data_IF_255490611463
#
_entry.id   IF_255490611463
#
_cell.length_a   1.000
_cell.length_b   1.000
_cell.length_c   1.000
_cell.angle_alpha   90.00
_cell.angle_beta   90.00
_cell.angle_gamma   90.00
#
_symmetry.space_group_name_H-M   'P 1'
#
loop_
_entity.id
_entity.type
_entity.pdbx_description
1 polymer ?
#
# COMPACT_ATOMS: atom_id res chain seq x y z
N UNK A 1 -2.43 -7.16 -22.52
CA UNK A 1 -2.73 -7.39 -23.55
C UNK A 1 -2.23 -6.14 -24.37
N UNK A 2 -1.27 -6.31 -24.78
CA UNK A 2 -0.32 -5.09 -25.44
C UNK A 2 -0.89 -4.11 -26.20
N UNK A 3 0.19 -2.61 -26.18
CA UNK A 3 -0.23 -1.61 -26.90
C UNK A 3 -0.06 -1.47 -28.40
N UNK A 4 -0.14 -3.43 -28.88
CA UNK A 4 -0.31 -3.40 -30.03
C UNK A 4 -1.83 -3.86 -30.74
N UNK A 5 -3.19 -3.32 -29.93
CA UNK A 5 -4.30 -3.65 -30.63
C UNK A 5 -3.95 -2.55 -31.91
N UNK A 6 -3.26 -2.77 -32.79
CA UNK A 6 -3.24 -2.24 -34.15
C UNK A 6 -4.81 -2.52 -34.86
N UNK A 7 -5.48 -1.53 -35.15
CA UNK A 7 -6.60 -1.40 -35.97
C UNK A 7 -6.25 -2.26 -36.92
N UNK A 8 -6.78 -3.50 -37.24
CA UNK A 8 -6.98 -4.32 -38.22
C UNK A 8 -7.26 -3.65 -39.76
N UNK A 9 -7.50 -2.56 -39.55
CA UNK A 9 -7.72 -1.40 -41.16
C UNK A 9 -7.25 0.00 -40.97
N UNK A 10 -5.98 0.45 -41.55
CA UNK A 10 -5.38 1.06 -41.73
C UNK A 10 -5.14 1.25 -43.16
N UNK A 11 -6.26 1.32 -44.19
CA UNK A 11 -6.21 1.44 -45.38
C UNK A 11 -5.67 2.56 -46.56
N UNK A 12 -5.34 3.52 -45.60
CA UNK A 12 -4.57 4.72 -45.88
C UNK A 12 -3.41 5.59 -45.87
N UNK A 13 -2.20 4.79 -46.09
CA UNK A 13 -1.09 6.13 -45.59
C UNK A 13 -0.79 6.80 -46.76
N UNK A 14 -0.66 7.38 -46.35
CA UNK A 14 -0.37 8.67 -47.16
C UNK A 14 1.34 9.08 -47.36
N UNK A 15 2.16 8.43 -48.28
CA UNK A 15 3.24 8.57 -48.36
C UNK A 15 3.90 9.78 -48.53
N UNK A 16 4.71 10.79 -47.73
CA UNK A 16 5.19 12.05 -47.85
C UNK A 16 6.38 11.83 -48.95
N UNK A 17 7.04 12.17 -50.00
CA UNK A 17 8.29 11.64 -50.52
C UNK A 17 9.24 11.54 -49.41
N UNK A 18 10.23 10.86 -49.91
CA UNK A 18 11.80 10.00 -49.13
C UNK A 18 12.47 11.38 -47.97
N UNK A 19 11.79 12.16 -47.53
CA UNK A 19 12.19 12.95 -46.59
C UNK A 19 11.57 13.04 -45.45
N UNK A 20 10.15 13.04 -46.03
CA UNK A 20 9.35 13.23 -44.86
C UNK A 20 8.70 12.07 -43.74
N UNK A 21 8.69 11.96 -42.39
CA UNK A 21 8.08 11.03 -41.81
C UNK A 21 6.73 10.86 -42.20
N UNK A 22 5.96 9.93 -42.61
CA UNK A 22 4.60 10.05 -43.04
C UNK A 22 3.41 10.44 -42.30
N UNK A 23 2.22 10.84 -42.51
CA UNK A 23 1.25 11.24 -41.79
C UNK A 23 0.62 9.77 -41.66
N UNK A 24 0.33 9.08 -40.50
CA UNK A 24 -0.25 7.74 -40.47
C UNK A 24 -2.00 8.72 -40.38
N UNK A 25 -3.06 8.52 -41.24
CA UNK A 25 -4.18 8.88 -41.29
C UNK A 25 -4.95 7.39 -40.58
N UNK A 26 -5.09 7.31 -39.40
CA UNK A 26 -6.36 6.53 -38.68
C UNK A 26 -7.55 7.02 -39.25
N UNK A 27 -8.27 5.75 -39.76
CA UNK A 27 -9.49 5.79 -39.62
C UNK A 27 -10.38 6.46 -38.62
N UNK A 28 -11.05 7.75 -39.14
CA UNK A 28 -11.95 8.21 -38.32
C UNK A 28 -12.87 7.42 -38.06
N UNK A 29 -12.49 7.41 -36.38
CA UNK A 29 -14.08 7.09 -35.77
C UNK A 29 -15.05 8.01 -35.40
N UNK A 30 -15.79 7.99 -35.34
CA UNK A 30 -17.11 9.20 -34.62
C UNK A 30 -17.31 8.58 -33.13
N UNK A 31 -16.94 7.49 -32.78
CA UNK A 31 -16.94 7.29 -31.47
C UNK A 31 -15.26 7.37 -31.07
N UNK A 32 -15.00 8.66 -30.25
CA UNK A 32 -14.04 8.36 -29.23
C UNK A 32 -13.54 8.00 -28.38
N UNK A 33 -14.51 6.71 -28.01
CA UNK A 33 -14.61 6.24 -26.48
C UNK A 33 -13.50 4.61 -27.32
N UNK A 34 -12.86 4.71 -25.74
CA UNK A 34 -11.52 3.40 -26.05
C UNK A 34 -12.46 1.96 -25.60
N UNK A 35 -12.48 1.41 -26.45
CA UNK A 35 -13.13 -0.14 -26.02
C UNK A 35 -13.20 -0.44 -24.47
N UNK A 36 -14.32 -1.10 -23.55
CA UNK A 36 -14.47 -1.60 -22.28
C UNK A 36 -13.15 -2.08 -22.04
N UNK A 37 -12.86 -2.62 -22.50
CA UNK A 37 -11.63 -3.69 -22.47
C UNK A 37 -10.52 -3.30 -22.01
N UNK A 38 -10.19 -1.81 -22.24
CA UNK A 38 -9.42 -1.37 -22.46
C UNK A 38 -9.27 -0.81 -20.39
N UNK A 39 -9.96 -0.42 -20.56
CA UNK A 39 -10.06 -0.01 -18.89
C UNK A 39 -10.50 -1.21 -17.69
N UNK A 40 -10.45 -2.85 -18.20
CA UNK A 40 -11.19 -3.71 -17.78
C UNK A 40 -9.38 -3.71 -16.34
N UNK A 41 -8.62 -3.42 -17.08
CA UNK A 41 -7.29 -2.91 -15.73
C UNK A 41 -7.77 -2.24 -14.47
N UNK A 42 -7.44 -1.25 -14.96
CA UNK A 42 -7.57 -0.15 -13.38
C UNK A 42 -9.19 -0.93 -12.82
N UNK A 43 -9.92 -1.34 -13.57
CA UNK A 43 -11.65 -1.55 -12.85
C UNK A 43 -11.45 -2.71 -11.68
N UNK A 44 -10.44 -3.52 -12.11
CA UNK A 44 -10.67 -4.41 -11.39
C UNK A 44 -9.62 -4.01 -10.23
N UNK A 45 -8.42 -3.46 -10.29
CA UNK A 45 -7.76 -2.85 -9.28
C UNK A 45 -8.48 -1.75 -8.21
N UNK A 46 -9.12 -1.01 -9.03
CA UNK A 46 -9.79 -0.08 -8.02
C UNK A 46 -10.98 -0.76 -7.32
N UNK A 47 -11.43 -2.11 -7.72
CA UNK A 47 -12.63 -3.07 -6.84
C UNK A 47 -11.57 -3.74 -5.78
N UNK A 48 -9.82 -4.06 -6.07
CA UNK A 48 -9.73 -4.60 -4.91
C UNK A 48 -8.72 -3.45 -4.25
N UNK A 49 -8.38 -1.99 -4.38
CA UNK A 49 -8.23 -1.15 -3.21
C UNK A 49 -9.41 -0.63 -2.64
N UNK A 50 -10.73 -0.97 -2.67
CA UNK A 50 -12.05 -0.99 -2.14
C UNK A 50 -12.15 -1.46 -0.98
N UNK A 51 -12.16 -3.42 -1.11
CA UNK A 51 -11.60 -4.38 -0.32
C UNK A 51 -10.26 -3.96 0.50
N UNK A 52 -8.92 -3.80 0.20
CA UNK A 52 -8.16 -3.38 0.23
C UNK A 52 -8.42 -2.06 1.83
N UNK A 53 -8.97 -0.78 1.27
CA UNK A 53 -9.59 -0.24 2.04
C UNK A 53 -10.30 -0.69 3.51
N UNK A 54 -11.22 -1.14 3.63
CA UNK A 54 -12.37 -1.77 4.16
C UNK A 54 -11.76 -3.27 4.84
N UNK A 55 -10.49 -3.70 4.78
CA UNK A 55 -9.56 -4.41 5.01
C UNK A 55 -8.88 -3.77 6.35
N UNK A 56 -7.75 -2.84 5.66
CA UNK A 56 -6.98 -1.86 6.45
C UNK A 56 -7.77 -0.63 7.45
N UNK A 57 -9.36 -0.79 7.22
CA UNK A 57 -10.19 0.20 8.10
C UNK A 57 -10.52 -0.84 9.48
N UNK A 58 -11.15 -2.11 9.24
CA UNK A 58 -11.17 -2.86 10.79
C UNK A 58 -9.95 -3.43 11.42
N UNK A 59 -8.20 -3.08 10.95
CA UNK A 59 -7.30 -3.14 11.60
C UNK A 59 -6.82 -2.35 12.48
N UNK A 60 -6.66 -2.64 13.72
CA UNK A 60 -5.97 -1.49 15.06
C UNK A 60 -4.63 -1.36 14.64
N UNK A 61 -4.20 -1.01 13.68
CA UNK A 61 -2.62 -0.79 13.89
C UNK A 61 -2.59 1.03 13.61
N UNK A 62 -1.13 1.12 14.43
CA UNK A 62 -0.35 2.67 14.52
C UNK A 62 -0.53 2.63 12.78
N UNK A 63 -0.24 2.11 12.19
CA UNK A 63 0.05 2.09 10.57
C UNK A 63 -0.98 2.33 9.77
N UNK A 64 -2.53 2.51 10.28
CA UNK A 64 -3.43 2.21 9.55
C UNK A 64 -3.72 3.47 8.84
N UNK A 65 -3.17 4.90 9.25
CA UNK A 65 -3.85 6.25 8.73
C UNK A 65 -3.06 6.17 7.62
N UNK A 66 -1.53 5.95 7.95
CA UNK A 66 -0.86 5.86 6.42
C UNK A 66 -1.24 4.84 5.06
N UNK A 67 -1.40 3.62 5.64
CA UNK A 67 -1.81 2.88 4.65
C UNK A 67 -3.58 3.30 4.19
N UNK A 68 -4.14 3.84 4.96
CA UNK A 68 -5.42 4.27 4.42
C UNK A 68 -4.94 5.49 3.09
N UNK A 69 -4.16 6.60 3.22
CA UNK A 69 -4.18 7.53 2.65
C UNK A 69 -2.95 6.92 1.31
N UNK A 70 -2.26 5.13 1.50
CA UNK A 70 -1.94 5.55 0.27
C UNK A 70 -3.06 4.71 -0.43
N UNK A 71 -3.88 3.86 -0.25
CA UNK A 71 -5.18 3.23 -0.84
C UNK A 71 -5.88 4.08 -1.44
N UNK A 72 -6.06 5.55 -0.70
CA UNK A 72 -7.09 6.46 -0.60
C UNK A 72 -6.56 6.89 -1.98
N UNK A 73 -5.70 7.17 -2.38
CA UNK A 73 -4.58 8.19 -3.21
C UNK A 73 -4.63 7.10 -4.41
N UNK A 74 -4.57 5.93 -4.47
CA UNK A 74 -4.39 5.30 -5.26
C UNK A 74 -5.76 4.91 -6.15
N UNK A 75 -6.79 5.05 -5.21
CA UNK A 75 -8.66 4.99 -5.88
C UNK A 75 -8.78 5.64 -6.39
N UNK A 76 -8.38 7.26 -5.85
CA UNK A 76 -8.67 8.41 -6.39
C UNK A 76 -8.24 8.41 -7.71
N UNK A 77 -6.83 8.07 -8.21
CA UNK A 77 -5.89 7.72 -9.33
C UNK A 77 -6.83 7.09 -10.27
N UNK A 78 -7.34 5.49 -9.70
CA UNK A 78 -7.59 4.73 -10.82
C UNK A 78 -9.25 5.42 -11.04
N UNK A 79 -10.10 6.04 -9.93
CA UNK A 79 -11.40 6.64 -10.59
C UNK A 79 -11.22 7.52 -11.47
N UNK A 80 -10.18 8.46 -11.53
CA UNK A 80 -9.67 9.73 -11.99
C UNK A 80 -9.84 8.71 -13.68
N UNK A 81 -9.01 7.91 -14.02
CA UNK A 81 -8.71 7.19 -15.43
C UNK A 81 -10.32 6.13 -16.21
N UNK A 82 -10.52 5.47 -15.00
CA UNK A 82 -11.92 4.74 -14.99
C UNK A 82 -13.27 5.76 -15.50
N UNK A 83 -12.85 6.88 -14.77
CA UNK A 83 -14.06 7.77 -15.51
C UNK A 83 -14.36 8.16 -17.21
N UNK A 84 -13.30 8.08 -17.83
CA UNK A 84 -13.23 8.15 -19.42
C UNK A 84 -13.88 6.84 -19.69
N UNK A 85 -13.86 5.42 -19.23
CA UNK A 85 -14.78 4.90 -20.03
C UNK A 85 -15.99 5.45 -19.72
N UNK A 86 -16.70 5.76 -18.99
CA UNK A 86 -18.11 6.27 -18.72
C UNK A 86 -18.70 7.42 -19.31
N UNK A 87 -18.13 8.37 -19.60
CA UNK A 87 -18.52 9.69 -19.69
C UNK A 87 -17.11 10.41 -20.57
N UNK A 88 -17.97 10.85 -22.37
CA UNK A 88 -17.37 11.34 -23.20
C UNK A 88 -17.20 13.11 -22.85
N UNK A 89 -16.37 13.35 -22.03
CA UNK A 89 -16.20 15.05 -21.93
C UNK A 89 -15.00 15.50 -22.65
N UNK A 90 -16.09 16.85 -22.95
CA UNK A 90 -15.37 17.86 -23.51
C UNK A 90 -13.56 17.91 -23.85
N UNK A 91 -12.88 18.15 -24.21
CA UNK A 91 -11.24 17.70 -24.64
C UNK A 91 -10.62 19.01 -23.10
N UNK A 92 -10.79 19.50 -22.95
CA UNK A 92 -11.00 20.83 -21.76
C UNK A 92 -11.04 19.93 -20.37
N UNK A 93 -11.86 19.18 -20.24
CA UNK A 93 -11.71 18.05 -18.76
C UNK A 93 -10.77 17.09 -19.00
N UNK A 94 -10.09 16.89 -19.88
CA UNK A 94 -8.61 16.10 -20.03
C UNK A 94 -8.22 16.61 -19.03
N UNK A 95 -7.67 18.11 -19.03
CA UNK A 95 -6.40 18.18 -18.14
C UNK A 95 -6.84 18.01 -16.47
N UNK A 96 -7.94 18.07 -16.39
CA UNK A 96 -8.12 17.97 -14.80
C UNK A 96 -8.34 16.41 -14.56
N UNK A 97 -8.88 15.56 -15.76
CA UNK A 97 -8.58 14.34 -14.98
C UNK A 97 -6.69 14.09 -14.87
N UNK A 98 -5.87 14.80 -15.62
CA UNK A 98 -4.74 14.40 -15.53
C UNK A 98 -3.97 15.02 -14.40
N UNK A 99 -4.13 16.40 -13.89
CA UNK A 99 -4.20 16.98 -12.69
C UNK A 99 -4.38 15.81 -11.35
N UNK A 100 -5.57 15.36 -11.24
CA UNK A 100 -6.45 14.93 -10.56
C UNK A 100 -5.61 13.29 -10.50
N UNK A 101 -5.42 12.82 -11.52
CA UNK A 101 -3.94 11.62 -11.35
C UNK A 101 -3.15 11.77 -10.81
N UNK A 102 -2.14 13.05 -11.30
CA UNK A 102 -1.14 13.40 -11.14
C UNK A 102 -0.35 14.43 -9.25
N UNK A 103 -2.24 14.56 -8.93
CA UNK A 103 -2.08 15.00 -7.88
C UNK A 103 -2.39 13.69 -6.31
N UNK A 104 -3.25 12.74 -6.78
CA UNK A 104 -2.94 11.38 -6.01
C UNK A 104 -1.81 10.85 -6.20
N UNK A 105 -1.26 10.58 -7.16
CA UNK A 105 -0.26 9.70 -7.39
C UNK A 105 1.30 10.89 -6.72
N UNK A 106 1.05 11.66 -6.41
CA UNK A 106 1.82 12.88 -6.26
C UNK A 106 1.65 12.40 -3.87
N UNK A 107 0.56 12.52 -3.46
CA UNK A 107 -0.06 12.31 -2.77
C UNK A 107 0.63 11.12 -2.23
N UNK A 108 0.31 9.70 -2.96
CA UNK A 108 0.87 8.49 -2.86
C UNK A 108 2.46 8.24 -2.79
N UNK A 109 3.30 8.93 -3.56
CA UNK A 109 4.78 9.13 -3.60
C UNK A 109 5.31 10.09 -2.50
N UNK A 110 4.31 10.95 -1.88
CA UNK A 110 4.65 11.68 -0.42
C UNK A 110 4.41 10.13 0.61
N UNK A 111 3.43 9.74 0.76
CA UNK A 111 3.36 9.28 1.95
C UNK A 111 3.96 7.80 1.97
N UNK A 112 4.35 7.00 1.10
CA UNK A 112 5.03 5.97 0.67
C UNK A 112 6.72 5.74 1.56
N UNK A 113 7.66 7.03 1.93
CA UNK A 113 8.46 7.08 2.45
C UNK A 113 8.15 7.02 3.72
N UNK A 114 7.05 7.85 4.18
CA UNK A 114 6.83 7.70 5.73
C UNK A 114 6.50 6.81 6.17
N UNK A 115 5.27 5.46 5.28
CA UNK A 115 5.16 4.09 5.46
C UNK A 115 6.00 3.32 5.99
N UNK A 116 7.09 3.36 4.87
CA UNK A 116 8.41 2.44 4.88
C UNK A 116 9.46 3.04 5.85
N UNK A 117 9.63 4.62 6.28
CA UNK A 117 9.78 4.56 7.51
C UNK A 117 9.57 4.10 9.11
N UNK A 118 8.04 4.53 8.97
CA UNK A 118 7.23 3.68 9.69
C UNK A 118 7.32 2.17 10.23
N UNK A 119 7.66 1.25 9.45
CA UNK A 119 7.63 0.02 9.32
C UNK A 119 9.14 -0.08 9.61
N UNK A 120 10.00 1.25 9.87
CA UNK A 120 11.52 1.03 10.24
C UNK A 120 11.47 1.51 11.42
N UNK A 121 10.67 2.06 12.22
CA UNK A 121 10.44 2.61 13.61
C UNK A 121 11.23 3.64 13.53
N UNK A 122 10.97 4.16 12.53
CA UNK A 122 11.54 5.65 12.39
C UNK A 122 10.50 7.17 12.74
N UNK A 123 10.42 7.79 13.61
CA UNK A 123 9.12 8.50 13.99
C UNK A 123 9.74 9.82 12.88
N UNK A 124 9.32 9.84 11.58
CA UNK A 124 9.36 11.25 11.19
C UNK A 124 8.05 12.43 11.86
N UNK A 125 8.30 13.74 11.90
CA UNK A 125 7.42 14.37 11.84
C UNK A 125 6.09 14.60 11.50
N UNK A 126 5.04 14.37 12.22
CA UNK A 126 3.95 14.39 11.25
C UNK A 126 3.41 15.71 10.61
N UNK A 127 4.67 17.08 10.70
CA UNK A 127 3.99 18.24 10.68
C UNK A 127 4.33 18.05 8.73
N UNK A 128 5.63 17.53 8.64
CA UNK A 128 5.99 17.41 7.34
C UNK A 128 5.07 16.80 5.71
N UNK A 129 4.24 15.52 6.50
CA UNK A 129 3.52 14.91 5.83
C UNK A 129 2.21 16.01 4.79
N UNK A 130 1.65 16.69 5.94
CA UNK A 130 0.85 17.66 5.38
C UNK A 130 1.10 18.84 4.58
N UNK A 131 2.48 19.02 4.83
CA UNK A 131 3.29 20.16 4.21
C UNK A 131 3.42 19.85 2.48
N UNK A 132 4.59 18.75 2.35
CA UNK A 132 4.56 18.15 0.93
C UNK A 132 3.48 17.90 0.52
N UNK A 133 2.13 16.91 1.14
CA UNK A 133 0.88 17.16 0.45
C UNK A 133 0.43 18.19 -0.12
N UNK A 134 0.41 19.17 0.58
CA UNK A 134 -0.11 20.47 0.07
C UNK A 134 0.35 21.13 -0.84
N UNK A 135 1.89 21.06 -0.61
CA UNK A 135 2.94 21.94 -1.40
C UNK A 135 3.11 21.31 -3.06
N UNK A 136 2.77 19.38 -3.20
CA UNK A 136 2.63 18.68 -3.93
C UNK A 136 1.20 19.40 -4.65
N UNK A 137 0.19 19.31 -4.39
CA UNK A 137 -0.92 19.38 -4.94
C UNK A 137 -1.14 20.89 -5.68
N UNK A 138 -0.46 21.80 -4.90
CA UNK A 138 -0.17 23.34 -5.28
C UNK A 138 0.69 23.40 -6.11
N UNK A 139 1.77 22.32 -6.19
CA UNK A 139 2.68 22.58 -7.72
C UNK A 139 2.05 21.45 -8.88
N UNK A 140 1.13 21.10 -8.60
CA UNK A 140 0.72 20.04 -9.63
C UNK A 140 -0.59 20.81 -10.27
N UNK A 141 -1.31 22.20 -9.39
CA UNK A 141 -2.41 22.96 -9.73
C UNK A 141 -1.52 24.11 -10.65
N UNK A 142 -0.41 24.60 -10.47
CA UNK A 142 0.12 26.04 -11.06
C UNK A 142 1.22 25.56 -11.96
N UNK A 143 1.62 24.27 -12.41
CA UNK A 143 2.51 24.61 -13.33
C UNK A 143 2.10 23.83 -14.90
N UNK A 144 0.70 22.69 -14.34
CA UNK A 144 -0.13 22.42 -14.92
C UNK A 144 0.55 21.12 -15.47
N UNK A 145 0.06 20.09 -16.92
CA UNK A 145 -0.48 18.37 -16.44
C UNK A 145 1.02 18.02 -16.22
N UNK A 146 1.08 17.79 -14.64
CA UNK A 146 2.30 17.70 -14.31
C UNK A 146 2.78 16.01 -13.87
N UNK A 147 2.79 15.33 -15.01
CA UNK A 147 2.83 13.89 -15.50
C UNK A 147 4.65 13.81 -14.81
N UNK A 148 5.70 14.34 -15.60
CA UNK A 148 6.65 14.65 -15.24
C UNK A 148 7.03 14.93 -13.68
N UNK A 149 6.14 15.69 -13.02
CA UNK A 149 6.54 16.19 -11.75
C UNK A 149 5.96 14.97 -10.57
N UNK A 150 5.10 14.18 -11.19
CA UNK A 150 4.65 13.14 -10.39
C UNK A 150 5.42 12.02 -10.57
N UNK A 151 6.01 11.67 -12.03
CA UNK A 151 7.01 10.61 -12.11
C UNK A 151 8.40 11.06 -11.64
N UNK A 152 8.59 11.72 -11.41
CA UNK A 152 10.57 12.29 -10.79
C UNK A 152 10.29 12.48 -9.03
N UNK A 153 9.18 12.69 -8.48
CA UNK A 153 8.35 12.63 -7.06
C UNK A 153 8.22 10.53 -6.87
N UNK A 154 7.88 10.15 -7.48
CA UNK A 154 7.79 9.09 -7.75
C UNK A 154 9.36 8.00 -7.76
N UNK A 155 10.39 8.96 -8.69
CA UNK A 155 11.45 8.36 -8.66
C UNK A 155 12.63 8.66 -7.38
N UNK A 156 12.23 9.37 -6.75
CA UNK A 156 12.69 9.87 -6.09
C UNK A 156 12.04 9.12 -4.52
N UNK A 157 10.98 9.43 -4.09
CA UNK A 157 10.18 8.69 -3.00
C UNK A 157 10.45 6.72 -3.03
N UNK A 158 10.42 5.99 -4.28
CA UNK A 158 10.59 4.64 -4.14
C UNK A 158 12.14 4.24 -3.74
N UNK A 159 13.38 4.99 -4.09
CA UNK A 159 14.72 4.65 -3.43
C UNK A 159 14.44 4.92 -2.12
N UNK A 160 13.74 5.95 -1.52
CA UNK A 160 14.05 6.31 0.18
C UNK A 160 13.22 5.21 0.86
N UNK A 161 12.03 4.81 0.04
CA UNK A 161 11.23 4.04 0.73
C UNK A 161 11.75 2.69 0.78
N UNK A 162 12.56 2.53 -0.40
CA UNK A 162 13.70 1.03 -0.43
C UNK A 162 14.62 1.29 0.84
N UNK A 163 15.59 2.30 0.89
CA UNK A 163 16.27 2.31 1.55
C UNK A 163 15.77 2.30 3.48
N UNK A 164 15.06 2.99 3.38
CA UNK A 164 14.25 2.64 5.11
C UNK A 164 13.79 0.82 4.97
N UNK A 165 13.46 0.33 3.83
CA UNK A 165 13.04 -0.97 4.13
C UNK A 165 14.16 -1.74 4.22
N UNK A 166 15.17 -1.45 3.93
CA UNK A 166 17.04 -2.31 4.06
C UNK A 166 17.13 -1.68 5.23
N UNK A 167 16.70 -0.52 6.01
CA UNK A 167 16.72 -0.63 7.39
C UNK A 167 16.17 -1.50 8.26
N UNK A 168 15.00 -1.41 8.08
CA UNK A 168 13.85 -2.16 8.52
C UNK A 168 14.28 -3.82 8.87
N UNK A 169 15.00 -4.32 7.80
CA UNK A 169 15.22 -5.80 7.46
C UNK A 169 16.75 -5.69 8.41
N UNK A 170 17.37 -5.05 8.09
CA UNK A 170 18.75 -4.91 9.47
C UNK A 170 18.38 -4.96 10.94
N UNK A 171 17.41 -4.60 11.09
CA UNK A 171 16.61 -4.32 12.44
C UNK A 171 15.93 -5.80 12.89
N UNK A 172 15.98 -6.80 11.56
CA UNK A 172 15.35 -7.71 11.94
C UNK A 172 13.74 -7.73 12.59
N UNK A 173 12.80 -6.67 11.55
CA UNK A 173 11.57 -6.10 11.49
C UNK A 173 10.56 -7.45 10.37
N UNK A 174 9.92 -8.16 11.22
CA UNK A 174 9.02 -9.07 10.56
C UNK A 174 8.32 -8.56 9.44
N UNK A 175 8.34 -9.23 8.01
CA UNK A 175 7.73 -8.85 6.83
C UNK A 175 8.32 -7.93 6.10
N UNK A 176 9.38 -7.06 6.10
CA UNK A 176 10.34 -6.46 5.50
C UNK A 176 11.01 -6.88 4.14
N UNK A 177 10.94 -8.42 4.43
CA UNK A 177 11.50 -8.78 2.92
C UNK A 177 10.59 -8.51 2.11
N UNK A 178 8.92 -9.02 2.49
CA UNK A 178 8.13 -8.44 1.41
C UNK A 178 7.78 -7.50 1.21
N UNK A 179 7.89 -6.82 2.12
CA UNK A 179 7.81 -5.04 1.69
C UNK A 179 8.87 -4.35 0.65
N UNK A 180 10.32 -5.18 0.58
CA UNK A 180 11.20 -4.74 0.18
C UNK A 180 10.79 -5.36 -1.36
N UNK A 181 10.57 -6.55 -1.51
CA UNK A 181 10.14 -7.34 -2.88
C UNK A 181 8.99 -6.49 -3.34
N UNK A 182 8.00 -6.12 -3.00
CA UNK A 182 6.95 -5.00 -3.83
C UNK A 182 7.22 -3.80 -3.99
N UNK A 183 8.23 -3.01 -2.98
CA UNK A 183 8.92 -2.04 -3.38
C UNK A 183 10.55 -1.71 -4.85
N UNK A 184 10.31 -3.12 -4.83
CA UNK A 184 11.35 -3.25 -6.10
C UNK A 184 10.46 -3.91 -7.47
N UNK A 185 9.29 -4.05 -7.20
CA UNK A 185 8.27 -4.37 -8.54
C UNK A 185 8.02 -2.77 -8.88
N UNK A 186 7.48 -1.99 -7.76
CA UNK A 186 7.25 -0.38 -8.01
C UNK A 186 8.32 0.01 -8.96
N UNK A 187 9.59 -0.07 -8.28
CA UNK A 187 11.22 0.44 -8.93
C UNK A 187 11.06 -0.56 -10.32
N UNK A 188 11.16 -1.52 -10.78
CA UNK A 188 10.71 -1.88 -12.10
C UNK A 188 10.02 -1.46 -12.74
N UNK A 189 8.72 -1.40 -12.35
CA UNK A 189 7.32 -0.21 -12.77
C UNK A 189 7.62 1.10 -13.31
N UNK A 190 8.79 1.33 -12.43
CA UNK A 190 9.30 2.99 -12.93
C UNK A 190 10.18 2.79 -14.44
N UNK A 191 10.92 1.83 -14.03
CA UNK A 191 11.73 1.32 -14.89
C UNK A 191 11.18 1.33 -16.62
N UNK A 192 10.17 0.30 -16.64
CA UNK A 192 9.60 -0.16 -17.61
C UNK A 192 8.68 1.27 -18.36
N UNK A 193 8.14 1.64 -17.48
CA UNK A 193 7.34 2.77 -18.14
C UNK A 193 8.62 4.36 -18.48
N UNK A 194 9.06 4.11 -18.91
CA UNK A 194 9.52 5.15 -19.15
C UNK A 194 9.39 5.75 -21.36
N UNK A 195 7.92 6.14 -20.83
CA UNK A 195 7.45 6.67 -22.40
C UNK A 195 6.08 6.07 -22.09
N UNK A 196 5.74 5.73 -21.40
CA UNK A 196 4.05 4.94 -21.41
C UNK A 196 3.29 5.85 -20.09
N UNK A 197 2.11 6.77 -20.34
CA UNK A 197 1.40 7.24 -19.72
C UNK A 197 0.85 6.06 -18.40
N UNK A 198 0.61 6.25 -17.39
CA UNK A 198 0.81 6.47 -15.90
C UNK A 198 -0.59 4.96 -16.02
N UNK A 199 -0.90 4.01 -16.83
CA UNK A 199 -2.00 3.55 -16.89
C UNK A 199 -2.54 2.14 -16.84
N UNK A 200 -0.88 1.27 -16.90
CA UNK A 200 -0.96 -0.29 -16.21
C UNK A 200 0.21 -0.72 -15.91
N UNK A 201 1.26 -0.16 -15.88
CA UNK A 201 2.53 -0.90 -15.25
C UNK A 201 2.45 -0.19 -13.46
N UNK A 202 2.04 0.83 -13.23
CA UNK A 202 1.73 1.02 -12.08
C UNK A 202 0.99 0.40 -11.20
N UNK A 203 -0.50 0.20 -11.90
CA UNK A 203 -1.21 -0.38 -11.30
C UNK A 203 -1.09 -2.58 -10.84
N UNK A 204 -0.22 -2.83 -11.90
CA UNK A 204 0.23 -3.79 -11.75
C UNK A 204 1.08 -4.44 -10.68
N UNK A 205 2.15 -3.16 -10.29
CA UNK A 205 2.99 -2.74 -9.52
C UNK A 205 2.87 -2.61 -7.92
N UNK A 206 1.56 -2.04 -8.18
CA UNK A 206 0.41 -1.93 -6.70
C UNK A 206 0.25 -2.82 -6.45
N UNK A 207 -0.24 -3.72 -6.94
CA UNK A 207 -0.66 -5.24 -6.59
C UNK A 207 0.18 -6.19 -5.56
N UNK A 208 1.39 -6.34 -5.63
CA UNK A 208 2.67 -6.67 -4.35
C UNK A 208 2.31 -5.87 -3.24
N UNK A 209 2.62 -4.48 -3.30
CA UNK A 209 2.61 -3.54 -2.07
C UNK A 209 0.49 -3.77 -1.56
N UNK A 210 -0.23 -3.72 -2.38
CA UNK A 210 -1.38 -3.82 -1.62
C UNK A 210 -1.70 -5.46 -0.86
N UNK A 211 -0.61 -6.36 -1.61
CA UNK A 211 -0.50 -7.75 -0.59
C UNK A 211 -0.33 -7.58 0.82
N UNK A 212 0.90 -6.76 0.53
CA UNK A 212 1.92 -6.40 1.66
C UNK A 212 0.76 -5.70 3.38
N UNK A 213 0.28 -4.68 2.28
CA UNK A 213 -0.55 -3.31 3.47
C UNK A 213 -1.47 -4.03 4.18
N UNK A 214 -2.42 -5.30 3.24
CA UNK A 214 -3.00 -6.05 3.80
C UNK A 214 -3.17 -7.32 4.38
N UNK A 215 -2.08 -7.66 4.64
CA UNK A 215 -1.39 -8.98 5.50
C UNK A 215 -1.43 -8.39 7.20
N UNK A 216 -2.31 -9.10 7.86
CA UNK A 216 -2.17 -9.22 9.32
C UNK A 216 -0.60 -8.95 9.34
N UNK A 217 -0.87 -7.70 10.21
CA UNK A 217 1.22 -7.64 11.13
C UNK A 217 0.92 -8.62 12.11
N UNK A 218 2.27 -9.57 11.43
CA UNK A 218 2.38 -10.69 12.63
C UNK A 218 2.97 -9.83 13.66
N UNK A 219 2.34 -9.31 14.82
CA UNK A 219 2.51 -8.55 15.92
C UNK A 219 4.05 -9.75 16.23
N UNK A 220 4.80 -9.15 16.33
CA UNK A 220 6.18 -9.97 16.81
C UNK A 220 5.28 -10.14 18.39
N UNK A 221 5.27 -10.82 19.22
CA UNK A 221 4.99 -11.30 20.20
C UNK A 221 6.31 -10.30 21.02
N UNK A 222 5.81 -9.44 21.25
CA UNK A 222 6.45 -8.98 21.97
C UNK A 222 6.30 -9.80 23.43
N UNK A 223 7.66 -10.87 23.45
CA UNK A 223 8.29 -11.04 24.76
C UNK A 223 8.71 -9.97 24.62
N UNK A 224 7.93 -9.20 26.32
CA UNK A 224 8.48 -8.93 27.34
C UNK A 224 8.78 -9.97 28.02
N UNK A 225 10.07 -10.06 28.03
CA UNK A 225 11.26 -10.62 28.65
C UNK A 225 11.49 -9.80 29.95
N UNK A 226 9.84 -9.18 30.60
CA UNK A 226 9.81 -9.06 31.64
C UNK A 226 8.97 -10.63 31.84
N UNK A 227 10.42 -11.44 32.55
CA UNK A 227 9.44 -12.72 33.14
C UNK A 227 8.10 -12.47 33.75
N UNK A 228 7.19 -13.15 33.12
CA UNK A 228 6.09 -13.13 34.44
C UNK A 228 6.78 -14.40 35.24
N UNK A 229 7.12 -13.75 36.62
CA UNK A 229 8.08 -14.23 37.65
C UNK A 229 6.91 -14.41 38.35
N UNK A 230 5.28 -14.00 38.34
CA UNK A 230 4.03 -13.31 39.07
C UNK A 230 3.19 -14.33 39.02
N UNK A 231 2.60 -15.64 39.25
CA UNK A 231 1.67 -16.44 38.51
C UNK A 231 0.70 -15.48 39.79
N UNK A 232 -0.18 -15.19 39.03
CA UNK A 232 -1.56 -14.53 39.81
C UNK A 232 -2.32 -15.22 40.16
N UNK A 233 -2.76 -16.06 41.15
CA UNK A 233 -4.18 -17.04 41.31
C UNK A 233 -4.98 -16.49 42.40
N UNK A 234 -6.23 -16.68 41.90
CA UNK A 234 -7.43 -16.37 42.60
C UNK A 234 -7.97 -17.59 43.14
N UNK A 235 -7.94 -17.60 44.38
CA UNK A 235 -8.41 -19.31 45.51
C UNK A 235 -9.47 -18.51 46.39
N UNK A 236 -10.80 -18.20 46.45
CA UNK A 236 -11.78 -18.26 47.60
C UNK A 236 -12.32 -15.92 47.92
N UNK A 237 -12.25 -15.63 46.70
CA UNK A 237 -12.17 -14.24 46.42
C UNK A 237 -10.22 -13.32 47.29
N UNK A 238 -9.44 -14.45 46.94
CA UNK A 238 -8.27 -14.12 47.46
C UNK A 238 -7.21 -14.09 46.40
N UNK A 239 -6.74 -13.20 45.92
CA UNK A 239 -5.54 -12.92 44.51
C UNK A 239 -4.51 -13.46 45.50
N UNK A 240 -3.45 -14.29 45.09
CA UNK A 240 -2.13 -14.60 45.66
C UNK A 240 -1.37 -14.68 44.54
N UNK A 241 -0.07 -13.62 44.75
CA UNK A 241 0.38 -13.75 43.34
C UNK A 241 2.34 -14.81 43.54
N UNK A 242 2.51 -15.90 43.48
CA UNK A 242 3.14 -16.73 43.52
C UNK A 242 4.67 -17.07 41.99
N UNK A 243 5.78 -16.96 43.06
CA UNK A 243 6.82 -17.10 41.87
C UNK A 243 6.71 -17.99 41.35
N UNK A 244 7.60 -18.22 39.59
CA UNK A 244 7.33 -19.20 38.63
C UNK A 244 8.45 -20.06 39.35
N UNK A 245 9.48 -19.92 40.11
CA UNK A 245 10.78 -20.20 40.70
C UNK A 245 10.08 -21.40 41.60
N UNK A 246 9.21 -20.91 42.47
CA UNK A 246 8.44 -21.86 43.13
C UNK A 246 7.73 -22.66 42.59
N UNK A 247 7.25 -23.20 41.49
CA UNK A 247 6.38 -24.31 40.86
C UNK A 247 7.10 -25.61 40.41
N UNK A 248 6.46 -26.44 41.08
CA UNK A 248 7.20 -27.83 40.95
C UNK A 248 5.80 -28.88 40.00
N UNK A 249 4.67 -28.58 40.17
CA UNK A 249 3.68 -28.87 39.21
C UNK A 249 2.35 -28.53 39.25
N UNK A 250 1.54 -28.52 38.46
CA UNK A 250 0.01 -28.15 38.31
C UNK A 250 -0.53 -29.46 37.74
N UNK A 251 -1.25 -30.10 38.88
CA UNK A 251 -2.55 -30.99 38.69
C UNK A 251 -3.61 -30.37 38.55
N UNK A 252 -4.94 -30.82 37.76
CA UNK A 252 -5.56 -31.08 37.09
C UNK A 252 -6.32 -31.96 38.00
N UNK A 253 -7.21 -31.26 39.00
CA UNK A 253 -8.26 -32.28 40.49
C UNK A 253 -10.25 -32.33 39.73
N UNK A 254 -10.38 -32.66 38.98
CA UNK A 254 -11.61 -32.53 38.44
C UNK A 254 -11.89 -30.94 38.29
N UNK A 255 -12.74 -30.27 39.10
CA UNK A 255 -13.35 -28.98 38.67
C UNK A 255 -12.17 -27.71 39.01
N UNK A 256 -10.97 -28.04 39.46
CA UNK A 256 -10.08 -27.31 40.35
C UNK A 256 -8.74 -27.79 39.96
N UNK A 257 -7.74 -26.86 39.46
CA UNK A 257 -6.53 -27.34 39.85
C UNK A 257 -5.90 -26.64 40.74
N UNK A 258 -4.87 -28.23 41.35
CA UNK A 258 -3.87 -27.78 42.37
C UNK A 258 -2.43 -27.46 41.64
N UNK A 259 -2.22 -26.60 42.62
CA UNK A 259 -0.47 -26.24 41.77
C UNK A 259 0.34 -26.93 43.41
N UNK A 260 1.10 -27.19 43.07
CA UNK A 260 2.26 -27.74 43.67
C UNK A 260 3.26 -26.65 44.05
N UNK A 261 3.76 -26.20 44.98
CA UNK A 261 4.63 -25.07 45.28
C UNK A 261 6.10 -26.77 46.38
N UNK A 262 7.33 -25.51 45.74
CA UNK A 262 8.36 -26.44 45.99
C UNK A 262 8.86 -26.38 47.78
N UNK A 263 7.89 -25.61 48.26
CA UNK A 263 7.75 -25.54 49.62
C UNK A 263 7.03 -26.54 50.07
N UNK A 264 6.36 -27.65 49.67
CA UNK A 264 5.27 -28.55 49.75
C UNK A 264 3.89 -27.92 50.43
N UNK A 265 3.99 -26.71 50.15
CA UNK A 265 2.38 -26.09 50.06
C UNK A 265 1.36 -26.39 48.91
N UNK A 266 0.43 -26.67 49.16
CA UNK A 266 -0.88 -27.03 47.57
C UNK A 266 -1.56 -25.81 48.09
N UNK A 267 -2.14 -25.15 46.30
CA UNK A 267 -3.18 -24.19 46.33
C UNK A 267 -3.79 -24.53 45.60
N UNK A 268 -5.16 -24.76 45.80
CA UNK A 268 -6.30 -24.69 44.72
C UNK A 268 -6.86 -23.57 44.52
N UNK A 269 -6.78 -23.80 42.90
CA UNK A 269 -7.54 -23.11 42.06
C UNK A 269 -8.49 -23.17 41.59
N UNK A 270 -9.87 -22.75 41.37
CA UNK A 270 -10.67 -23.03 40.79
C UNK A 270 -11.09 -22.47 39.51
N UNK A 271 -10.80 -23.33 38.26
CA UNK A 271 -11.10 -23.06 37.00
C UNK A 271 -12.36 -22.22 37.09
N UNK A 272 -12.02 -21.12 36.34
CA UNK A 272 -13.23 -20.12 36.12
C UNK A 272 -13.61 -20.33 34.48
#
# INVERSE_FOLDING_TARGET
MSSHYRQRSLDSILHGGDALPGLRLASYSADVRRPIGYYAIPFIVFALLVVAAFVVSRVDDNKRILSLLLITALMVAAAAEIFRAFYAYPYAWHMLRLGLLASATLVFACVLPFYAARWAGIRLSKLWLPALVTAGIAATLLIGPPQSVAHGALWMAVPVSIAFTIKAMQQGVSGSPMLLSALFFLLLSLFLDTGLFFDQYLYDAVIPLLAVICLPGKTPVTVESSEPDRLIVDSAGKQKVIGVNEKMAIQGAGNYAEIKLAGGYRQNCRAC
#
